data_IF_298325851488
#
_entry.id   IF_298325851488
#
_cell.length_a   1.000
_cell.length_b   1.000
_cell.length_c   1.000
_cell.angle_alpha   90.00
_cell.angle_beta   90.00
_cell.angle_gamma   90.00
#
_symmetry.space_group_name_H-M   'P 1'
#
loop_
_entity.id
_entity.type
_entity.pdbx_description
1 polymer ?
#
# COMPACT_ATOMS: atom_id res chain seq x y z
N UNK A 1 14.32 -31.23 10.22
CA UNK A 1 15.45 -30.71 10.15
C UNK A 1 15.80 -30.76 8.47
N UNK A 2 15.59 -31.32 7.64
CA UNK A 2 15.82 -31.36 6.24
C UNK A 2 14.98 -30.31 5.41
N UNK A 3 13.87 -30.16 6.04
CA UNK A 3 13.00 -29.29 5.46
C UNK A 3 13.29 -27.54 5.28
N UNK A 4 14.19 -27.32 6.91
CA UNK A 4 14.99 -25.81 7.19
C UNK A 4 15.91 -25.92 6.06
N UNK A 5 16.72 -26.55 6.06
CA UNK A 5 17.77 -27.17 4.92
C UNK A 5 17.43 -26.81 3.67
N UNK A 6 16.61 -27.65 3.36
CA UNK A 6 16.22 -27.04 2.26
C UNK A 6 15.29 -25.75 1.56
N UNK A 7 14.80 -25.10 2.39
CA UNK A 7 14.46 -23.84 2.74
C UNK A 7 15.56 -23.08 2.47
N UNK A 8 16.56 -22.77 3.17
CA UNK A 8 17.51 -22.06 3.48
C UNK A 8 18.72 -22.33 2.03
N UNK A 9 18.52 -23.60 1.22
CA UNK A 9 18.64 -23.96 -0.05
C UNK A 9 18.96 -23.28 -0.82
N UNK A 10 17.26 -23.10 -1.05
CA UNK A 10 16.59 -22.61 -1.73
C UNK A 10 15.95 -21.45 -1.80
N UNK A 11 16.82 -20.44 -0.65
CA UNK A 11 16.22 -18.91 -0.65
C UNK A 11 18.14 -18.82 -0.40
N UNK A 12 19.27 -19.31 -1.16
CA UNK A 12 20.35 -19.15 -1.21
C UNK A 12 21.56 -18.83 0.10
N UNK A 13 20.77 -18.88 1.17
CA UNK A 13 21.70 -18.87 2.54
C UNK A 13 22.80 -20.24 2.67
N UNK A 14 22.33 -21.52 2.29
CA UNK A 14 23.54 -22.34 2.11
C UNK A 14 23.38 -23.01 0.85
N UNK A 15 24.79 -23.94 1.12
CA UNK A 15 24.73 -24.69 -0.53
C UNK A 15 24.68 -26.19 0.22
N UNK A 16 24.43 -27.19 -0.33
CA UNK A 16 24.26 -28.40 0.70
C UNK A 16 25.30 -29.45 -0.75
N UNK A 17 26.66 -29.20 0.01
CA UNK A 17 27.32 -30.59 -1.13
C UNK A 17 27.32 -31.87 -1.11
N UNK A 18 26.91 -32.87 -1.91
CA UNK A 18 26.75 -34.04 -1.20
C UNK A 18 27.66 -34.83 -0.73
N UNK A 19 27.80 -35.38 0.19
CA UNK A 19 28.79 -36.16 0.90
C UNK A 19 30.02 -35.35 1.38
N UNK A 20 29.81 -33.57 1.41
CA UNK A 20 31.09 -32.73 2.01
C UNK A 20 30.24 -31.91 2.98
N UNK A 21 28.51 -31.55 3.08
CA UNK A 21 27.88 -30.92 4.04
C UNK A 21 27.52 -29.83 3.85
N UNK A 22 27.00 -29.03 4.77
CA UNK A 22 26.13 -27.91 4.46
C UNK A 22 27.46 -26.58 4.61
N UNK A 23 27.48 -25.75 3.56
CA UNK A 23 28.41 -24.51 3.35
C UNK A 23 27.15 -23.07 3.72
N UNK A 24 27.40 -22.45 4.95
CA UNK A 24 26.70 -21.31 3.94
C UNK A 24 27.66 -20.14 3.68
N UNK A 25 26.61 -19.95 2.40
CA UNK A 25 26.90 -18.71 1.68
C UNK A 25 26.69 -17.63 1.80
N UNK A 26 28.24 -16.89 1.65
CA UNK A 26 28.95 -15.50 2.02
C UNK A 26 28.31 -14.63 1.40
N UNK A 27 27.44 -15.06 0.25
CA UNK A 27 26.57 -13.84 -0.42
C UNK A 27 25.34 -13.69 0.13
N UNK A 28 25.44 -12.65 1.13
CA UNK A 28 24.10 -12.23 1.29
C UNK A 28 23.58 -11.56 0.28
N UNK A 29 23.40 -11.88 -0.87
CA UNK A 29 22.61 -11.86 -2.25
C UNK A 29 21.71 -13.00 -2.08
N UNK A 30 21.58 -13.29 -0.68
CA UNK A 30 20.34 -14.59 -1.18
C UNK A 30 19.29 -13.89 -1.71
N UNK A 31 18.28 -14.76 -2.16
CA UNK A 31 17.50 -14.23 -3.29
C UNK A 31 16.32 -13.89 -2.47
N UNK A 32 16.57 -12.21 -1.79
CA UNK A 32 16.04 -11.57 -1.23
C UNK A 32 15.75 -10.53 -3.14
N UNK A 33 15.57 -11.16 -4.59
CA UNK A 33 14.88 -10.51 -5.32
C UNK A 33 13.38 -10.46 -4.73
N UNK A 34 13.58 -8.61 -4.18
CA UNK A 34 12.74 -8.56 -4.68
C UNK A 34 11.22 -8.53 -5.72
N UNK A 35 10.24 -9.27 -5.35
CA UNK A 35 9.65 -9.63 -6.38
C UNK A 35 9.30 -8.27 -6.49
N UNK A 36 10.24 -7.19 -7.51
CA UNK A 36 9.95 -5.98 -8.11
C UNK A 36 8.41 -6.09 -8.42
N UNK A 37 7.70 -6.25 -8.91
CA UNK A 37 6.47 -6.02 -10.19
C UNK A 37 7.43 -5.03 -10.93
N UNK A 38 6.95 -5.70 -12.16
CA UNK A 38 7.34 -5.30 -13.55
C UNK A 38 7.39 -3.63 -13.76
N UNK A 39 8.43 -3.25 -13.64
CA UNK A 39 8.86 -2.00 -13.73
C UNK A 39 8.08 -0.76 -14.64
N UNK A 40 7.33 -1.52 -15.41
CA UNK A 40 6.42 -0.96 -16.48
C UNK A 40 4.88 -1.29 -15.97
N UNK A 41 4.52 -1.54 -14.34
CA UNK A 41 2.80 -2.21 -14.40
C UNK A 41 2.50 -0.65 -14.71
N UNK A 42 1.21 -0.07 -15.03
CA UNK A 42 0.54 0.85 -15.98
C UNK A 42 -0.19 1.81 -14.15
N UNK A 43 -0.39 3.25 -13.58
CA UNK A 43 -1.15 3.78 -12.97
C UNK A 43 -2.19 2.94 -12.77
N UNK A 44 -3.00 2.36 -13.47
CA UNK A 44 -4.29 2.14 -13.87
C UNK A 44 -4.36 0.37 -13.06
N UNK A 45 -3.15 -0.47 -14.11
CA UNK A 45 -2.92 -1.56 -12.95
C UNK A 45 -2.76 -1.66 -11.47
N UNK A 46 -1.84 -0.36 -11.26
CA UNK A 46 -1.75 -0.48 -9.42
C UNK A 46 -2.52 -0.39 -9.01
N UNK A 47 -3.53 0.78 -9.43
CA UNK A 47 -4.79 1.12 -8.64
C UNK A 47 -5.77 -0.21 -8.29
N UNK A 48 -5.77 -0.90 -9.48
CA UNK A 48 -6.45 -1.87 -9.48
C UNK A 48 -6.48 -2.88 -8.29
N UNK A 49 -4.77 -3.70 -8.48
CA UNK A 49 -4.26 -4.17 -7.35
C UNK A 49 -4.48 -3.93 -6.01
N UNK A 50 -4.53 -2.49 -6.10
CA UNK A 50 -4.26 -1.83 -4.57
C UNK A 50 -6.44 -1.80 -4.14
N UNK A 51 -6.74 -1.70 -5.15
CA UNK A 51 -8.46 -1.62 -4.97
C UNK A 51 -9.02 -2.66 -4.30
N UNK A 52 -8.06 -4.57 -4.91
CA UNK A 52 -8.70 -5.81 -4.27
C UNK A 52 -8.06 -6.35 -2.81
N UNK A 53 -6.83 -5.42 -3.09
CA UNK A 53 -5.90 -5.89 -1.65
C UNK A 53 -5.74 -5.18 -0.28
N UNK A 54 -6.01 -3.62 -0.57
CA UNK A 54 -6.27 -2.41 0.56
C UNK A 54 -7.87 -2.76 1.06
N UNK A 55 -8.93 -2.58 -0.18
CA UNK A 55 -10.26 -3.51 0.01
C UNK A 55 -10.53 -4.17 1.11
N UNK A 56 -9.40 -5.07 1.16
CA UNK A 56 -9.91 -6.66 2.05
C UNK A 56 -8.73 -6.01 3.24
N UNK A 57 -7.85 -5.45 3.21
CA UNK A 57 -7.24 -4.87 4.76
C UNK A 57 -8.13 -4.11 5.61
N UNK A 58 -8.81 -3.01 4.68
CA UNK A 58 -9.47 -2.39 5.53
C UNK A 58 -10.84 -3.00 6.28
N UNK A 59 -11.29 -3.92 5.51
CA UNK A 59 -12.24 -4.80 5.97
C UNK A 59 -11.57 -5.96 7.33
N UNK A 60 -10.66 -6.73 7.42
CA UNK A 60 -9.57 -6.96 8.62
C UNK A 60 -9.44 -5.80 9.67
N UNK A 61 -9.04 -4.69 9.50
CA UNK A 61 -8.24 -3.80 10.30
C UNK A 61 -9.99 -3.57 10.82
N UNK A 62 -11.27 -3.41 10.26
CA UNK A 62 -12.01 -2.93 11.10
C UNK A 62 -12.70 -3.88 11.74
N UNK A 63 -12.52 -5.76 11.46
CA UNK A 63 -12.86 -6.71 12.47
C UNK A 63 -11.51 -7.32 13.16
N UNK A 64 -10.54 -6.95 13.47
CA UNK A 64 -9.30 -7.49 14.25
C UNK A 64 -8.65 -5.88 14.77
N UNK A 65 -8.49 -5.09 14.09
CA UNK A 65 -7.81 -4.23 14.73
C UNK A 65 -7.51 -3.73 16.04
N UNK A 66 -6.47 -3.73 16.61
CA UNK A 66 -6.41 -3.25 17.88
C UNK A 66 -7.01 -1.70 18.47
N UNK A 67 -7.03 -1.24 19.55
CA UNK A 67 -7.48 0.11 19.46
C UNK A 67 -6.35 0.70 19.38
N UNK A 68 -5.46 0.01 19.59
CA UNK A 68 -3.89 1.31 19.24
C UNK A 68 -3.65 1.26 17.87
N UNK A 69 -3.76 0.32 17.61
CA UNK A 69 -3.50 0.32 15.41
C UNK A 69 -4.68 1.24 14.70
N UNK A 70 -6.53 1.38 15.84
CA UNK A 70 -7.26 1.88 15.02
C UNK A 70 -6.89 3.72 14.99
N UNK A 71 -6.02 3.82 16.24
CA UNK A 71 -5.37 5.41 16.54
C UNK A 71 -4.41 5.88 15.61
N UNK A 72 -3.10 5.09 15.16
CA UNK A 72 -2.65 4.65 14.51
C UNK A 72 -2.78 5.40 13.06
N UNK A 73 -4.04 4.89 12.62
CA UNK A 73 -4.74 4.70 11.70
C UNK A 73 -5.79 6.27 11.35
N UNK A 74 -6.15 6.77 12.58
CA UNK A 74 -6.61 8.04 12.70
C UNK A 74 -5.61 9.11 12.75
N UNK A 75 -4.80 8.84 13.59
CA UNK A 75 -3.29 9.40 13.91
C UNK A 75 -2.66 10.18 12.26
N UNK A 76 -2.74 8.91 11.50
CA UNK A 76 -1.90 9.49 9.82
C UNK A 76 -3.22 10.41 9.10
N UNK A 77 -4.61 9.57 9.42
CA UNK A 77 -5.45 10.68 8.74
C UNK A 77 -5.14 12.01 8.86
N UNK A 78 -5.17 12.47 10.40
CA UNK A 78 -5.17 13.98 11.25
C UNK A 78 -3.57 14.54 10.84
N UNK A 79 -2.32 13.59 10.59
CA UNK A 79 -0.69 13.93 9.35
C UNK A 79 -0.85 14.48 8.41
N UNK A 80 -2.50 13.60 7.37
CA UNK A 80 -2.57 14.35 6.38
C UNK A 80 -3.09 15.91 6.04
N UNK A 81 -4.37 15.72 6.70
CA UNK A 81 -5.14 17.29 7.16
C UNK A 81 -3.87 17.97 7.25
N UNK A 82 -3.14 17.61 8.33
CA UNK A 82 -2.32 18.92 8.49
C UNK A 82 -1.04 19.15 7.25
N UNK A 83 -0.74 18.35 7.33
CA UNK A 83 0.30 18.09 6.35
C UNK A 83 -0.84 19.16 4.87
N UNK A 84 -1.65 18.93 4.48
CA UNK A 84 -2.70 19.38 3.53
C UNK A 84 -3.03 20.94 3.32
N UNK A 85 -3.10 21.76 4.76
CA UNK A 85 -3.36 22.57 5.57
C UNK A 85 -2.19 23.76 5.07
N UNK A 86 -1.39 23.07 6.08
CA UNK A 86 0.00 23.67 5.95
C UNK A 86 0.69 23.93 4.71
N UNK A 87 0.29 23.71 3.77
CA UNK A 87 0.84 23.64 2.52
C UNK A 87 -0.09 23.24 1.41
N UNK A 88 -1.43 24.11 1.03
CA UNK A 88 -2.21 23.85 -0.33
C UNK A 88 -1.50 23.44 -1.66
N UNK A 89 -0.45 24.09 -1.91
CA UNK A 89 0.69 23.22 -2.49
C UNK A 89 1.62 22.00 -2.70
N UNK A 90 1.53 21.65 -1.82
CA UNK A 90 1.74 20.14 -1.63
C UNK A 90 0.95 19.20 -1.32
N UNK A 91 1.24 17.93 -1.97
CA UNK A 91 0.68 16.69 -1.86
C UNK A 91 0.97 15.95 -0.71
N UNK A 92 0.42 15.59 0.29
CA UNK A 92 0.54 15.22 1.59
C UNK A 92 1.26 13.55 1.22
N UNK A 93 1.48 12.92 0.21
CA UNK A 93 2.35 11.77 0.02
C UNK A 93 2.26 10.78 0.79
N UNK A 94 3.28 11.35 1.68
CA UNK A 94 4.01 10.87 2.59
C UNK A 94 2.97 10.20 3.95
N UNK A 95 2.11 11.57 4.25
CA UNK A 95 0.83 10.72 5.02
C UNK A 95 0.10 9.98 4.20
N UNK A 96 -0.83 9.76 3.26
CA UNK A 96 -1.15 9.11 2.22
C UNK A 96 -0.37 7.66 2.21
N UNK A 97 0.97 7.78 1.94
CA UNK A 97 1.35 6.46 2.16
C UNK A 97 1.42 5.94 3.87
N UNK A 98 1.60 6.79 4.24
CA UNK A 98 1.44 5.76 6.00
C UNK A 98 -0.23 5.62 6.25
N UNK A 99 -1.36 6.47 5.97
CA UNK A 99 -2.58 5.57 6.38
C UNK A 99 -2.86 4.45 5.53
N UNK A 100 -2.39 4.30 4.50
CA UNK A 100 -3.09 2.96 3.59
C UNK A 100 -1.84 2.13 4.19
N UNK A 101 -0.87 2.07 4.86
CA UNK A 101 0.30 1.51 5.58
C UNK A 101 -0.48 1.33 6.81
N UNK A 102 -0.81 1.58 7.60
CA UNK A 102 -1.23 1.60 8.88
C UNK A 102 -2.51 0.83 8.62
N UNK A 103 -3.46 0.70 7.45
CA UNK A 103 -4.67 -0.27 7.72
C UNK A 103 -4.02 -1.58 7.19
N UNK A 104 -2.94 -1.45 6.67
CA UNK A 104 -2.28 -2.86 6.59
C UNK A 104 -1.43 -3.58 7.83
N UNK A 105 -0.89 -2.53 8.72
CA UNK A 105 -0.92 -3.47 9.63
C UNK A 105 -2.00 -4.16 10.71
N UNK A 106 -2.93 -2.81 10.67
CA UNK A 106 -4.18 -3.38 11.27
C UNK A 106 -5.05 -4.89 10.92
N UNK A 107 -4.41 -5.36 9.39
CA UNK A 107 -5.46 -6.29 9.41
C UNK A 107 -4.91 -7.45 9.83
N UNK A 108 -3.29 -7.29 10.57
CA UNK A 108 -3.12 -8.80 11.61
C UNK A 108 -1.98 -9.65 10.67
N UNK A 109 -1.71 -8.90 9.29
CA UNK A 109 -0.88 -10.18 8.30
C UNK A 109 0.41 -9.28 7.49
N UNK A 110 1.38 -9.59 8.23
CA UNK A 110 2.84 -8.96 7.65
C UNK A 110 3.27 -9.28 5.96
N UNK A 111 2.50 -9.76 5.74
CA UNK A 111 2.41 -10.26 3.95
C UNK A 111 1.58 -9.27 3.35
N UNK A 112 0.27 -8.81 3.81
CA UNK A 112 -0.27 -7.69 3.28
C UNK A 112 0.69 -6.61 3.53
N UNK A 113 1.17 -5.98 4.61
CA UNK A 113 1.69 -4.73 4.68
C UNK A 113 3.17 -4.61 3.49
N UNK A 114 3.88 -5.53 3.05
CA UNK A 114 4.95 -5.91 2.13
C UNK A 114 4.48 -6.08 0.81
N UNK A 115 2.82 -6.43 0.72
CA UNK A 115 2.57 -5.98 -0.61
C UNK A 115 2.16 -4.89 -0.59
N UNK A 116 1.39 -4.21 0.32
CA UNK A 116 0.73 -2.82 0.30
C UNK A 116 2.10 -1.76 0.24
N UNK A 117 3.03 -2.14 0.65
CA UNK A 117 4.37 -1.28 0.51
C UNK A 117 5.09 -1.26 -0.95
N UNK A 118 4.95 -2.76 -1.05
CA UNK A 118 5.54 -3.01 -2.83
C UNK A 118 4.64 -2.04 -3.71
N UNK A 119 3.24 -2.57 -3.39
CA UNK A 119 2.43 -1.51 -4.67
C UNK A 119 2.34 0.07 -4.69
N UNK A 120 2.83 0.47 -2.87
CA UNK A 120 2.78 1.92 -3.06
C UNK A 120 4.32 2.50 -3.40
N UNK A 121 5.31 1.50 -3.29
CA UNK A 121 6.72 1.99 -4.30
C UNK A 121 7.12 2.35 -5.21
N UNK A 122 6.45 1.61 -6.04
CA UNK A 122 5.99 1.97 -7.50
C UNK A 122 5.15 3.10 -7.80
N UNK A 123 4.65 3.78 -6.88
CA UNK A 123 3.97 4.65 -7.04
C UNK A 123 4.90 6.36 -7.89
N UNK A 124 6.38 6.17 -6.99
CA UNK A 124 7.49 6.99 -7.35
C UNK A 124 8.12 6.74 -8.69
N UNK A 125 7.74 5.95 -9.37
CA UNK A 125 7.95 5.79 -11.12
C UNK A 125 7.48 7.19 -11.33
N UNK A 126 8.13 7.33 -12.79
CA UNK A 126 8.12 8.98 -13.56
C UNK A 126 6.71 8.97 -13.88
N UNK A 127 6.17 7.86 -14.91
CA UNK A 127 4.66 7.95 -15.39
C UNK A 127 3.70 8.48 -14.13
N UNK A 128 3.88 7.61 -13.06
CA UNK A 128 3.02 7.95 -11.91
C UNK A 128 2.82 9.13 -11.95
N UNK A 129 4.26 9.90 -11.09
CA UNK A 129 4.22 11.51 -11.21
C UNK A 129 4.00 12.32 -11.55
N UNK A 130 3.80 12.15 -13.12
CA UNK A 130 3.55 12.64 -14.16
C UNK A 130 2.11 12.75 -13.97
N UNK A 131 1.29 11.86 -13.72
CA UNK A 131 -0.07 11.83 -13.64
C UNK A 131 -0.74 11.97 -12.24
N UNK A 132 0.39 12.19 -11.23
CA UNK A 132 -0.36 12.95 -10.32
C UNK A 132 -0.07 14.46 -9.99
N UNK A 133 0.73 14.90 -10.53
CA UNK A 133 1.20 16.07 -10.76
C UNK A 133 0.60 16.86 -11.70
N UNK A 134 -0.18 16.05 -12.73
CA UNK A 134 -1.13 16.95 -13.85
C UNK A 134 -2.47 17.10 -13.23
N UNK A 135 -2.98 16.34 -12.52
CA UNK A 135 -4.48 15.77 -12.53
C UNK A 135 -4.68 16.01 -10.66
N UNK A 136 -4.24 15.87 -9.66
CA UNK A 136 -4.08 16.32 -8.37
C UNK A 136 -3.80 18.13 -8.17
N UNK A 137 -5.04 18.26 -7.72
CA UNK A 137 -5.47 19.55 -7.11
C UNK A 137 -5.64 19.87 -5.87
N UNK A 138 -5.84 20.68 -5.14
CA UNK A 138 -6.58 20.67 -3.85
C UNK A 138 -8.00 20.79 -3.32
N UNK A 139 -8.66 20.96 -4.86
CA UNK A 139 -9.91 20.18 -4.81
C UNK A 139 -10.29 18.92 -4.65
N UNK A 140 -9.42 17.94 -5.44
CA UNK A 140 -8.98 16.94 -5.41
C UNK A 140 -8.89 15.84 -4.03
N UNK A 141 -7.60 16.63 -3.27
CA UNK A 141 -6.86 16.73 -2.31
C UNK A 141 -7.89 16.36 -0.80
N UNK A 142 -8.92 17.66 -1.12
CA UNK A 142 -10.26 18.22 0.29
C UNK A 142 -10.97 16.47 -0.08
N UNK A 143 -11.22 15.86 -1.56
CA UNK A 143 -12.36 14.79 -1.31
C UNK A 143 -11.71 13.70 -1.23
N UNK A 144 -10.72 13.59 -1.80
CA UNK A 144 -9.32 12.25 -1.05
C UNK A 144 -9.46 12.09 0.33
N UNK A 145 -9.52 13.49 0.99
CA UNK A 145 -9.59 13.23 2.73
C UNK A 145 -10.78 12.71 3.07
N UNK A 146 -11.67 13.48 2.50
CA UNK A 146 -13.22 12.99 2.93
C UNK A 146 -13.43 11.43 2.91
N UNK A 147 -12.94 10.67 1.51
CA UNK A 147 -12.97 9.45 1.28
C UNK A 147 -11.92 8.81 2.38
N UNK A 148 -10.71 9.29 2.55
CA UNK A 148 -10.28 8.48 3.72
C UNK A 148 -10.52 8.48 4.73
N UNK A 149 -11.74 9.54 5.34
CA UNK A 149 -12.26 9.90 6.22
C UNK A 149 -13.68 8.58 6.68
N UNK A 150 -14.20 8.55 5.73
CA UNK A 150 -15.28 7.45 5.60
C UNK A 150 -14.48 5.99 5.76
N UNK A 151 -13.35 5.97 5.56
CA UNK A 151 -12.93 4.29 5.43
C UNK A 151 -12.42 4.28 7.23
N UNK A 152 -12.23 5.43 7.90
CA UNK A 152 -11.96 5.21 9.50
C UNK A 152 -12.76 5.16 9.77
N UNK A 153 -13.78 5.86 9.71
CA UNK A 153 -15.35 6.23 10.26
C UNK A 153 -15.79 4.59 10.14
N UNK A 154 -15.76 3.60 9.58
CA UNK A 154 -16.06 2.51 8.87
C UNK A 154 -15.25 1.33 9.48
N UNK A 155 -14.24 1.44 10.00
CA UNK A 155 -13.28 0.92 10.48
C UNK A 155 -13.24 0.81 11.96
N UNK A 156 -13.60 2.26 13.11
CA UNK A 156 -14.63 2.80 14.08
C UNK A 156 -15.09 1.56 14.61
N UNK A 157 -16.11 1.68 13.76
CA UNK A 157 -17.54 1.35 13.84
C UNK A 157 -17.35 -0.22 13.56
N UNK A 158 -15.98 -0.66 13.40
CA UNK A 158 -16.07 -2.18 13.55
C UNK A 158 -17.11 -2.98 12.38
N UNK A 159 -16.99 -1.91 11.40
CA UNK A 159 -18.05 -2.52 10.38
C UNK A 159 -16.98 -2.55 9.15
N UNK A 160 -16.69 -4.43 8.59
CA UNK A 160 -15.57 -5.09 7.99
C UNK A 160 -16.52 -4.51 6.39
N UNK A 161 -17.63 -4.82 6.40
CA UNK A 161 -18.14 -4.54 4.32
C UNK A 161 -18.63 -2.81 4.56
N UNK A 162 -18.41 -2.10 5.85
CA UNK A 162 -18.75 -0.47 4.36
C UNK A 162 -16.62 -0.32 4.91
N UNK A 163 -16.46 -0.58 5.67
CA UNK A 163 -14.74 -0.43 5.15
C UNK A 163 -14.19 -0.80 4.44
N UNK A 164 -14.13 -2.17 3.76
CA UNK A 164 -13.95 -2.65 2.19
C UNK A 164 -14.46 -1.64 1.25
N UNK A 165 -16.18 -1.37 1.25
CA UNK A 165 -16.90 -0.84 0.56
C UNK A 165 -16.03 0.72 0.22
N UNK A 166 -15.65 1.40 1.06
CA UNK A 166 -15.39 2.59 1.56
C UNK A 166 -13.87 2.56 0.75
N UNK A 167 -12.76 1.79 1.33
CA UNK A 167 -11.68 1.96 0.38
C UNK A 167 -11.74 1.66 -1.42
N UNK A 168 -12.32 0.87 -1.18
CA UNK A 168 -12.51 0.32 -3.32
C UNK A 168 -12.92 2.09 -3.73
N UNK A 169 -14.18 2.34 -3.26
CA UNK A 169 -14.46 3.15 -3.84
C UNK A 169 -13.61 4.43 -3.75
N UNK A 170 -13.19 4.47 -2.86
CA UNK A 170 -11.40 5.66 -2.67
C UNK A 170 -10.55 5.62 -3.72
N UNK A 171 -10.84 4.25 -3.96
CA UNK A 171 -9.23 3.36 -5.42
C UNK A 171 -9.89 3.81 -6.55
N UNK A 172 -11.52 3.48 -6.88
CA UNK A 172 -12.29 3.99 -7.89
C UNK A 172 -12.19 5.34 -8.25
N UNK A 173 -12.49 6.01 -7.22
CA UNK A 173 -12.09 7.62 -7.49
C UNK A 173 -11.05 8.08 -7.92
N UNK A 174 -9.75 7.73 -7.16
CA UNK A 174 -8.34 7.89 -7.63
C UNK A 174 -8.02 7.37 -8.92
N UNK A 175 -8.80 6.65 -9.71
CA UNK A 175 -8.25 6.15 -10.94
C UNK A 175 -9.53 7.03 -12.23
N UNK A 176 -11.02 7.12 -11.67
CA UNK A 176 -11.74 8.31 -12.00
C UNK A 176 -10.82 9.41 -12.54
N UNK A 177 -10.42 10.21 -10.99
CA UNK A 177 -9.44 11.26 -11.24
C UNK A 177 -7.63 11.49 -12.91
N UNK A 178 -7.49 10.53 -12.53
CA UNK A 178 -6.69 9.99 -13.68
C UNK A 178 -7.31 9.56 -14.63
N UNK A 179 -8.39 9.17 -14.94
CA UNK A 179 -8.93 9.17 -16.61
C UNK A 179 -9.97 10.43 -16.91
N UNK A 180 -10.70 10.95 -16.74
CA UNK A 180 -11.24 12.65 -16.43
C UNK A 180 -10.73 13.48 -17.42
N UNK A 181 -9.47 13.30 -16.99
CA UNK A 181 -8.24 14.22 -17.24
C UNK A 181 -7.74 14.19 -19.26
N UNK A 182 -7.80 12.63 -19.06
CA UNK A 182 -7.04 12.19 -20.16
C UNK A 182 -7.84 12.44 -21.36
N UNK A 183 -9.30 12.79 -21.20
CA UNK A 183 -10.04 13.04 -22.65
C UNK A 183 -10.32 14.19 -22.78
N UNK A 184 -10.10 15.18 -21.86
CA UNK A 184 -9.81 15.96 -22.23
C UNK A 184 -8.69 17.45 -22.22
N UNK A 185 -7.89 16.38 -23.00
CA UNK A 185 -6.72 16.84 -23.55
C UNK A 185 -6.76 16.49 -25.16
N UNK A 186 -7.81 15.89 -25.73
CA UNK A 186 -7.99 15.34 -27.63
C UNK A 186 -9.15 17.05 -27.45
#
# INVERSE_FOLDING_TARGET
>A
MREALIALEVEGYVEVRVGSGVYVTNTGSGVGRNAALPADSGPFELIRARWLIEGECAALAAREGSRAQVRAIEDALEDMVHEHMGNKNSMPLAADRMFHLRIAEASGNSAYVLVVKTLWDQRTGPLFMQLENHFTTDETWVTAIKEHRDVVNAIVKNDPKAARVAMRRHMDNAAKRFSKSWSKSK
#
